data_IF_928059039814
#
_entry.id   IF_928059039814
#
_cell.length_a   1.000
_cell.length_b   1.000
_cell.length_c   1.000
_cell.angle_alpha   90.00
_cell.angle_beta   90.00
_cell.angle_gamma   90.00
#
_symmetry.space_group_name_H-M   'P 1'
#
loop_
_entity.id
_entity.type
_entity.pdbx_description
1 polymer ?
#
# COMPACT_ATOMS: atom_id res chain seq x y z
N UNK A 1 -22.16 18.55 -5.37
CA UNK A 1 -21.97 17.51 -4.47
C UNK A 1 -23.31 17.20 -3.53
N UNK A 2 -24.51 16.78 -3.77
CA UNK A 2 -25.20 16.89 -2.97
C UNK A 2 -25.13 15.77 -2.00
N UNK A 3 -24.51 15.69 -0.62
CA UNK A 3 -24.86 14.85 0.39
C UNK A 3 -26.45 13.64 0.47
N UNK A 4 -27.59 14.80 0.04
CA UNK A 4 -28.26 13.71 0.78
C UNK A 4 -29.67 13.28 -0.65
N UNK A 5 -28.69 13.64 -1.69
CA UNK A 5 -29.44 12.58 -2.62
C UNK A 5 -28.13 11.41 -2.45
N UNK A 6 -29.07 10.29 -3.57
CA UNK A 6 -28.20 9.07 -3.97
C UNK A 6 -27.26 9.77 -5.14
N UNK A 7 -25.97 9.45 -5.17
CA UNK A 7 -25.12 9.67 -5.83
C UNK A 7 -25.40 10.29 -7.27
N UNK A 8 -25.40 11.22 -7.52
CA UNK A 8 -25.54 11.40 -9.32
C UNK A 8 -24.14 10.57 -10.39
N UNK A 9 -23.23 10.72 -9.71
CA UNK A 9 -22.09 10.15 -10.58
C UNK A 9 -22.67 8.25 -10.55
N UNK A 10 -22.95 7.35 -9.26
CA UNK A 10 -23.57 5.96 -9.26
C UNK A 10 -24.72 6.41 -10.25
N UNK A 11 -25.67 6.89 -10.31
CA UNK A 11 -26.68 7.02 -11.00
C UNK A 11 -26.58 7.23 -12.36
N UNK A 12 -25.82 7.85 -12.85
CA UNK A 12 -25.19 8.34 -14.26
C UNK A 12 -24.34 6.68 -14.80
N UNK A 13 -23.95 6.04 -13.79
CA UNK A 13 -23.28 5.15 -14.17
C UNK A 13 -24.14 3.89 -14.59
N UNK A 14 -25.13 3.89 -13.66
CA UNK A 14 -25.76 2.70 -13.47
C UNK A 14 -26.87 2.84 -14.93
N UNK A 15 -27.68 3.99 -14.87
CA UNK A 15 -28.03 4.35 -16.38
C UNK A 15 -27.43 4.15 -18.04
N UNK A 16 -26.11 4.46 -17.53
CA UNK A 16 -25.53 3.94 -18.25
C UNK A 16 -25.35 2.13 -18.92
N UNK A 17 -25.01 1.85 -17.52
CA UNK A 17 -25.52 0.22 -17.62
C UNK A 17 -26.61 -0.06 -17.60
N UNK A 18 -28.03 0.46 -18.10
CA UNK A 18 -28.64 -0.11 -18.51
C UNK A 18 -29.95 -0.19 -17.18
N UNK A 19 -29.62 0.14 -16.39
CA UNK A 19 -30.81 0.16 -15.12
C UNK A 19 -32.03 1.22 -15.35
N UNK A 20 -33.00 0.73 -14.91
CA UNK A 20 -34.37 1.69 -15.21
C UNK A 20 -34.44 2.21 -13.77
N UNK A 21 -35.33 3.25 -14.22
CA UNK A 21 -35.39 4.49 -12.67
C UNK A 21 -35.97 3.81 -11.77
N UNK A 22 -37.15 2.13 -12.10
CA UNK A 22 -37.31 1.72 -10.64
C UNK A 22 -36.44 0.85 -10.18
N UNK A 23 -35.53 0.44 -10.91
CA UNK A 23 -34.11 -0.39 -10.42
C UNK A 23 -33.43 0.45 -9.33
N UNK A 24 -33.54 1.57 -10.03
CA UNK A 24 -32.25 2.53 -9.38
C UNK A 24 -33.17 3.21 -7.91
N UNK A 25 -34.77 3.21 -7.78
CA UNK A 25 -35.33 3.87 -6.74
C UNK A 25 -35.28 2.66 -5.73
N UNK A 26 -35.81 1.74 -6.20
CA UNK A 26 -35.38 0.26 -4.98
C UNK A 26 -33.69 0.47 -4.72
N UNK A 27 -32.86 0.84 -5.37
CA UNK A 27 -31.36 0.75 -4.72
C UNK A 27 -30.85 2.17 -4.55
N UNK A 28 -31.72 3.05 -4.09
CA UNK A 28 -32.04 4.23 -3.32
C UNK A 28 -30.50 4.41 -2.42
N UNK A 29 -31.38 3.57 -0.82
CA UNK A 29 -30.27 3.89 0.51
C UNK A 29 -29.38 2.95 0.20
N UNK A 30 -28.72 2.07 -0.81
CA UNK A 30 -27.90 0.85 -1.00
C UNK A 30 -26.56 2.27 -1.28
N UNK A 31 -27.15 3.08 -2.27
CA UNK A 31 -26.71 4.08 -3.11
C UNK A 31 -26.18 5.48 -2.08
N UNK A 32 -27.19 5.42 -1.03
CA UNK A 32 -26.68 6.74 -0.62
C UNK A 32 -25.77 6.46 0.80
N UNK A 33 -25.92 5.45 1.21
CA UNK A 33 -25.10 4.65 2.02
C UNK A 33 -23.41 4.30 1.63
N UNK A 34 -23.51 3.85 0.12
CA UNK A 34 -22.19 4.13 -0.75
C UNK A 34 -21.83 5.16 -0.86
N UNK A 35 -22.86 6.22 -0.53
CA UNK A 35 -22.10 7.74 -1.01
C UNK A 35 -21.54 8.04 0.59
N UNK A 36 -22.18 8.16 1.83
CA UNK A 36 -21.53 8.36 2.56
C UNK A 36 -20.46 7.49 3.42
N UNK A 37 -20.17 6.66 2.80
CA UNK A 37 -18.97 6.06 3.13
C UNK A 37 -17.49 6.39 3.38
N UNK A 38 -17.32 6.65 4.45
CA UNK A 38 -15.90 7.60 4.46
C UNK A 38 -14.90 6.53 3.84
N UNK A 39 -14.58 6.61 2.54
CA UNK A 39 -13.12 5.63 1.95
C UNK A 39 -11.88 5.74 2.60
N UNK A 40 -11.87 6.98 3.64
CA UNK A 40 -10.08 6.99 3.79
C UNK A 40 -10.19 5.90 5.47
N UNK A 41 -11.38 5.66 5.82
CA UNK A 41 -11.24 4.80 7.25
C UNK A 41 -11.81 3.65 6.95
N UNK A 42 -12.76 3.16 5.86
CA UNK A 42 -14.10 2.12 5.58
C UNK A 42 -13.25 1.31 4.62
N UNK A 43 -12.14 1.44 3.59
CA UNK A 43 -11.77 0.79 2.68
C UNK A 43 -10.16 0.84 3.08
N UNK A 44 -10.00 -0.64 2.44
CA UNK A 44 -8.77 -0.91 2.57
C UNK A 44 -7.79 -1.02 1.34
N UNK A 45 -6.32 -1.12 1.30
CA UNK A 45 -5.58 -0.77 -0.32
C UNK A 45 -4.35 -1.11 0.06
N UNK A 46 -3.64 -2.15 -1.19
CA UNK A 46 -2.09 -2.21 -1.00
C UNK A 46 -1.66 -0.98 -0.94
N UNK A 47 -1.22 -0.28 -0.32
CA UNK A 47 -0.53 0.73 -0.74
C UNK A 47 0.63 1.11 -1.69
N UNK A 48 1.31 0.13 -2.30
CA UNK A 48 1.80 0.08 -3.39
C UNK A 48 3.65 0.70 -3.03
N UNK A 49 3.84 1.65 -3.55
CA UNK A 49 4.68 2.76 -3.46
C UNK A 49 4.87 3.74 -2.81
N UNK A 50 4.15 4.19 -2.26
CA UNK A 50 4.01 5.17 -0.99
C UNK A 50 4.33 4.56 -0.03
N UNK A 51 4.10 3.08 0.41
CA UNK A 51 4.82 2.71 1.54
C UNK A 51 6.33 2.43 1.50
N UNK A 52 7.08 2.49 0.36
CA UNK A 52 9.06 2.82 0.33
C UNK A 52 9.16 3.79 1.55
N UNK A 53 8.78 4.45 1.89
CA UNK A 53 8.63 5.52 2.45
C UNK A 53 8.81 4.96 3.98
N UNK A 54 8.09 4.17 4.34
CA UNK A 54 8.32 3.48 5.74
C UNK A 54 9.13 2.58 5.39
N UNK A 55 9.36 1.76 4.08
CA UNK A 55 10.52 0.36 4.18
C UNK A 55 11.68 1.16 4.29
N UNK A 56 11.70 2.34 3.56
CA UNK A 56 13.16 3.39 3.76
C UNK A 56 13.86 3.68 5.17
N UNK A 57 12.87 4.27 5.97
CA UNK A 57 12.64 4.59 7.20
C UNK A 57 13.53 3.66 8.35
N UNK A 58 12.73 2.68 8.49
CA UNK A 58 13.45 1.21 9.34
C UNK A 58 14.62 0.63 8.48
N UNK A 59 15.02 1.05 7.60
CA UNK A 59 16.12 0.64 7.01
C UNK A 59 17.32 1.71 7.02
N UNK A 60 16.91 2.85 7.38
CA UNK A 60 17.99 3.70 7.54
C UNK A 60 18.16 4.02 9.54
N UNK A 61 17.28 3.58 10.38
CA UNK A 61 17.02 3.54 11.49
C UNK A 61 17.55 2.40 11.73
N UNK A 62 17.48 1.36 11.28
CA UNK A 62 18.27 -0.28 12.02
C UNK A 62 19.60 -0.03 10.54
N UNK A 63 19.88 0.88 10.64
CA UNK A 63 21.81 0.93 9.84
C UNK A 63 21.85 -0.12 8.75
N UNK A 64 20.69 -0.60 7.93
CA UNK A 64 21.04 -1.85 7.31
C UNK A 64 20.76 -0.80 5.69
N UNK A 65 20.91 0.13 5.55
CA UNK A 65 21.14 0.99 4.59
C UNK A 65 22.11 2.42 4.95
N UNK A 66 23.04 2.94 3.85
CA UNK A 66 23.41 4.27 3.85
C UNK A 66 23.40 4.49 3.42
N UNK A 67 23.61 6.07 2.68
CA UNK A 67 23.37 6.90 1.36
C UNK A 67 24.37 6.61 0.53
N UNK A 68 25.38 6.08 0.72
CA UNK A 68 26.60 5.65 -0.46
C UNK A 68 26.34 4.39 -0.94
N UNK A 69 24.90 3.42 -0.16
CA UNK A 69 24.94 2.55 -1.00
C UNK A 69 24.10 2.34 -2.41
N UNK A 70 24.76 0.89 -3.29
CA UNK A 70 24.44 0.95 -4.78
C UNK A 70 23.95 0.07 -5.09
N UNK A 71 22.49 0.45 -5.63
CA UNK A 71 21.65 -0.86 -6.32
C UNK A 71 21.60 -0.89 -7.94
N UNK A 72 21.76 -2.46 -8.25
CA UNK A 72 21.76 -2.60 -9.47
C UNK A 72 19.68 -3.22 -9.94
N UNK A 73 19.57 -2.56 -11.00
CA UNK A 73 18.25 -2.92 -11.62
C UNK A 73 18.19 -3.29 -12.83
N UNK A 74 17.92 -4.79 -13.17
CA UNK A 74 17.99 -4.93 -14.70
C UNK A 74 16.36 -4.74 -15.07
N UNK A 75 15.40 -4.59 -14.26
CA UNK A 75 14.43 -4.52 -14.56
C UNK A 75 13.75 -5.86 -13.90
N UNK A 76 13.96 -5.94 -13.13
CA UNK A 76 13.31 -7.62 -12.15
C UNK A 76 14.24 -7.71 -10.88
N UNK A 77 13.43 -9.04 -10.55
CA UNK A 77 14.27 -9.67 -9.77
C UNK A 77 13.65 -11.28 -9.16
N UNK A 78 14.45 -11.86 -9.08
CA UNK A 78 13.59 -13.43 -9.02
C UNK A 78 13.78 -13.37 -7.32
N UNK A 79 13.17 -14.22 -6.91
CA UNK A 79 12.79 -14.55 -5.57
C UNK A 79 12.32 -15.97 -4.73
N UNK A 80 12.86 -17.24 -4.76
CA UNK A 80 12.15 -18.28 -4.35
C UNK A 80 11.63 -18.38 -5.60
N UNK A 81 12.08 -18.28 -7.03
CA UNK A 81 11.45 -18.61 -8.50
C UNK A 81 10.72 -17.94 -8.88
N UNK A 82 10.08 -16.91 -8.24
CA UNK A 82 9.10 -15.73 -8.36
C UNK A 82 9.70 -14.72 -8.65
N UNK A 83 9.61 -14.48 -10.42
CA UNK A 83 9.66 -13.28 -10.79
C UNK A 83 8.80 -11.77 -10.82
N UNK A 84 9.80 -10.90 -9.95
CA UNK A 84 9.08 -9.24 -9.28
C UNK A 84 9.53 -8.23 -10.77
N UNK A 85 9.07 -7.84 -11.39
CA UNK A 85 9.18 -7.17 -12.12
C UNK A 85 9.46 -5.59 -11.36
N UNK A 86 10.08 -4.39 -12.19
CA UNK A 86 10.11 -3.38 -11.87
C UNK A 86 9.13 -2.82 -12.78
N UNK A 87 8.67 -1.15 -12.34
CA UNK A 87 7.90 -0.39 -12.90
C UNK A 87 9.21 0.22 -14.40
N UNK A 88 10.22 0.26 -14.51
CA UNK A 88 11.30 -0.03 -15.28
C UNK A 88 11.82 -1.56 -16.01
N UNK A 89 10.94 -2.17 -17.21
CA UNK A 89 11.47 -3.26 -16.97
C UNK A 89 12.55 -3.04 -18.12
N UNK A 90 12.89 -4.51 -18.63
CA UNK A 90 14.64 -4.29 -19.68
C UNK A 90 14.26 -3.23 -20.15
N UNK A 91 16.08 -2.61 -20.01
CA UNK A 91 16.93 -2.66 -19.15
C UNK A 91 17.20 -2.68 -17.97
N UNK A 92 15.57 -2.08 -17.22
CA UNK A 92 16.17 -1.50 -15.97
C UNK A 92 16.55 -0.15 -15.95
N UNK A 93 16.43 0.16 -14.28
CA UNK A 93 17.07 1.21 -14.02
C UNK A 93 18.51 1.72 -13.93
N UNK A 94 19.05 0.07 -14.17
CA UNK A 94 21.18 0.05 -14.69
C UNK A 94 21.20 0.23 -12.59
N UNK A 95 22.43 0.80 -13.13
CA UNK A 95 23.15 1.03 -11.64
C UNK A 95 22.93 2.61 -10.89
N UNK A 96 22.21 2.59 -9.68
CA UNK A 96 22.39 3.50 -9.00
C UNK A 96 22.24 3.89 -7.81
N UNK A 97 22.51 5.26 -7.33
CA UNK A 97 22.72 5.11 -5.20
C UNK A 97 21.17 4.88 -4.84
N UNK A 98 21.08 5.20 -3.21
CA UNK A 98 20.15 5.11 -2.90
C UNK A 98 18.78 6.30 -2.84
N UNK A 99 19.33 7.36 -3.26
CA UNK A 99 18.22 8.39 -3.35
C UNK A 99 18.21 8.05 -4.98
N UNK A 100 18.38 7.77 -6.18
CA UNK A 100 17.93 7.86 -7.14
C UNK A 100 16.89 6.42 -7.30
N UNK A 101 17.33 5.53 -6.57
CA UNK A 101 16.81 4.13 -6.47
C UNK A 101 15.12 4.74 -6.09
N UNK A 102 15.43 5.38 -4.45
CA UNK A 102 14.08 6.13 -4.31
C UNK A 102 13.32 6.76 -5.06
N UNK A 103 14.15 8.06 -5.79
CA UNK A 103 13.21 8.82 -6.52
C UNK A 103 12.89 8.04 -8.05
N UNK A 104 13.70 6.85 -8.24
CA UNK A 104 12.70 6.36 -9.65
C UNK A 104 11.82 4.83 -9.16
N UNK A 105 11.03 4.97 -7.94
CA UNK A 105 10.51 3.74 -7.37
C UNK A 105 10.64 2.13 -7.33
N UNK A 106 12.34 2.17 -7.63
CA UNK A 106 12.70 0.88 -7.63
C UNK A 106 12.33 -0.78 -7.30
N UNK A 107 11.55 -1.13 -7.12
CA UNK A 107 10.90 -2.42 -7.06
C UNK A 107 12.47 -3.22 -6.39
N UNK A 108 13.36 -3.90 -7.33
CA UNK A 108 14.11 -4.43 -7.22
C UNK A 108 15.29 -3.92 -5.82
N UNK A 109 15.54 -2.46 -5.80
CA UNK A 109 16.14 -1.76 -4.81
C UNK A 109 15.54 -1.90 -3.49
N UNK A 110 14.27 -1.44 -3.00
CA UNK A 110 13.79 -1.62 -2.38
C UNK A 110 13.28 -3.19 -1.75
N UNK A 111 13.41 -4.08 -2.71
CA UNK A 111 13.35 -5.24 -2.06
C UNK A 111 14.75 -5.98 -1.65
N UNK A 112 15.31 -5.28 -2.31
CA UNK A 112 17.10 -5.87 -1.22
C UNK A 112 16.90 -5.26 -0.36
N UNK A 113 16.25 -3.57 -0.27
CA UNK A 113 16.75 -3.24 1.65
C UNK A 113 15.45 -3.68 2.27
N UNK A 114 14.32 -4.28 1.67
CA UNK A 114 12.82 -4.97 3.04
C UNK A 114 14.07 -6.38 3.40
N UNK A 115 14.77 -7.24 2.28
CA UNK A 115 15.79 -8.25 2.83
C UNK A 115 16.60 -8.03 3.40
N UNK A 116 17.36 -6.53 3.53
CA UNK A 116 18.75 -6.67 4.61
C UNK A 116 17.72 -6.33 6.13
N UNK A 117 17.01 -5.99 5.83
CA UNK A 117 15.79 -5.80 7.60
C UNK A 117 15.87 -7.08 8.01
N UNK A 118 15.18 -8.08 7.17
CA UNK A 118 14.65 -9.34 7.48
C UNK A 118 13.12 -9.28 8.21
N UNK A 119 12.52 -10.44 7.89
CA UNK A 119 11.30 -10.41 8.35
C UNK A 119 10.74 -10.10 9.66
N UNK A 120 11.34 -9.94 10.98
CA UNK A 120 10.85 -10.19 12.27
C UNK A 120 11.20 -8.78 12.91
N UNK A 121 12.22 -8.30 12.29
CA UNK A 121 12.25 -6.44 12.10
C UNK A 121 11.28 -5.54 11.28
N UNK A 122 10.76 -6.14 10.12
CA UNK A 122 10.10 -5.68 8.98
C UNK A 122 8.90 -5.49 9.92
N UNK A 123 8.52 -6.57 10.39
CA UNK A 123 6.92 -7.43 11.19
C UNK A 123 6.76 -6.70 12.39
N UNK A 124 7.86 -6.24 12.86
CA UNK A 124 7.70 -5.37 13.93
C UNK A 124 7.33 -3.81 13.91
N UNK A 125 8.21 -3.32 12.96
CA UNK A 125 7.71 -1.91 12.25
C UNK A 125 6.33 -1.67 11.91
N UNK A 126 5.98 -2.43 11.63
CA UNK A 126 4.68 -2.74 10.94
C UNK A 126 3.40 -2.45 12.13
N UNK A 127 4.12 -3.49 13.16
CA UNK A 127 3.03 -3.33 14.44
C UNK A 127 3.42 -1.80 14.94
N UNK A 128 4.62 -1.45 15.11
CA UNK A 128 4.93 0.07 16.00
C UNK A 128 3.85 1.31 15.41
N UNK A 129 4.20 0.57 14.02
CA UNK A 129 3.14 2.11 13.03
C UNK A 129 1.94 1.70 12.87
N UNK A 130 1.13 0.77 13.95
CA UNK A 130 -0.01 0.49 13.61
C UNK A 130 -0.91 0.03 12.57
N UNK A 131 0.08 -0.58 11.50
CA UNK A 131 -0.34 -0.99 10.73
C UNK A 131 -1.48 -2.27 10.44
N UNK A 132 -1.52 -3.04 11.57
CA UNK A 132 -1.89 -4.00 12.08
C UNK A 132 -3.02 -3.82 12.93
N UNK A 133 -3.71 -2.94 12.90
CA UNK A 133 -5.16 -2.70 13.51
C UNK A 133 -5.59 -1.65 12.87
N UNK A 134 -6.46 -1.10 13.80
CA UNK A 134 -7.40 0.28 13.94
C UNK A 134 -6.50 1.07 14.21
N UNK A 135 -6.46 2.44 13.85
CA UNK A 135 -5.93 3.75 14.31
C UNK A 135 -6.83 3.86 15.58
N UNK A 136 -8.04 4.10 15.65
CA UNK A 136 -8.46 4.43 17.02
C UNK A 136 -9.09 5.70 16.39
N UNK A 137 -9.75 6.74 15.59
CA UNK A 137 -10.01 7.21 15.32
C UNK A 137 -11.09 7.70 15.42
N UNK A 138 -11.63 8.66 15.90
CA UNK A 138 -13.09 8.69 16.97
C UNK A 138 -13.92 9.08 15.45
N UNK A 139 -14.07 8.08 14.77
CA UNK A 139 -15.43 8.13 14.09
C UNK A 139 -15.40 6.46 13.94
N UNK A 140 -17.29 6.29 13.69
CA UNK A 140 -17.53 4.73 13.27
C UNK A 140 -17.00 4.31 12.28
N UNK A 141 -17.16 3.09 11.97
CA UNK A 141 -16.85 2.18 10.80
C UNK A 141 -15.23 1.88 10.48
N UNK A 142 -14.49 2.28 11.38
CA UNK A 142 -13.14 2.40 10.85
C UNK A 142 -12.91 0.73 10.57
N UNK A 143 -12.09 0.25 9.44
CA UNK A 143 -12.14 -1.26 9.01
C UNK A 143 -10.37 -1.01 9.70
N UNK A 144 -10.42 -2.36 9.62
CA UNK A 144 -8.74 -2.85 10.33
C UNK A 144 -7.95 -3.17 9.33
N UNK A 145 -6.84 -3.17 8.77
CA UNK A 145 -5.59 -3.47 7.94
C UNK A 145 -5.67 -5.32 7.86
N UNK A 146 -5.26 -5.36 7.04
CA UNK A 146 -5.09 -6.62 6.93
C UNK A 146 -3.10 -7.35 6.55
N UNK A 147 -2.57 -7.84 7.67
CA UNK A 147 -1.34 -8.28 7.47
C UNK A 147 -1.34 -9.85 7.55
N UNK A 148 -0.80 -10.58 6.34
CA UNK A 148 -0.45 -11.15 6.40
C UNK A 148 0.77 -12.10 7.36
N UNK A 149 0.24 -13.02 8.17
CA UNK A 149 1.49 -13.55 8.94
C UNK A 149 2.51 -14.05 8.08
N UNK A 150 2.55 -14.80 7.15
CA UNK A 150 3.64 -15.24 5.74
C UNK A 150 4.67 -14.27 6.22
N UNK A 151 3.97 -12.52 6.25
CA UNK A 151 5.53 -12.05 6.49
C UNK A 151 6.65 -12.40 7.97
N UNK A 152 5.95 -13.32 8.76
CA UNK A 152 7.17 -13.65 9.64
C UNK A 152 8.33 -14.98 9.29
N UNK A 153 8.10 -15.26 8.02
CA UNK A 153 8.58 -16.77 7.71
C UNK A 153 9.00 -16.46 6.41
N UNK A 154 8.26 -16.26 5.32
CA UNK A 154 8.20 -16.04 4.26
C UNK A 154 9.46 -14.73 3.51
N UNK A 155 10.36 -14.92 2.90
CA UNK A 155 11.59 -14.09 1.53
C UNK A 155 10.39 -13.79 0.54
N UNK A 156 9.56 -14.31 0.17
CA UNK A 156 8.80 -13.72 -0.98
C UNK A 156 7.51 -12.95 -0.58
N UNK A 157 6.79 -13.00 1.05
CA UNK A 157 6.34 -12.49 1.25
C UNK A 157 7.13 -11.23 1.57
N UNK A 158 8.14 -10.98 2.61
CA UNK A 158 8.84 -10.04 2.78
C UNK A 158 9.48 -9.09 1.37
N UNK A 159 9.60 -9.57 0.50
CA UNK A 159 9.92 -9.07 -0.52
C UNK A 159 8.89 -8.33 -1.41
N UNK A 160 7.54 -8.82 -1.52
CA UNK A 160 6.49 -7.77 -1.75
C UNK A 160 6.02 -6.86 -0.78
N UNK A 161 6.68 -7.01 0.26
CA UNK A 161 5.83 -6.02 1.63
C UNK A 161 7.05 -4.98 1.15
N UNK A 162 7.96 -5.11 1.61
CA UNK A 162 9.18 -3.89 0.92
C UNK A 162 8.90 -2.87 -0.31
N UNK A 163 7.91 -3.11 -1.20
CA UNK A 163 7.54 -2.03 -2.30
C UNK A 163 5.89 -2.13 -1.87
N UNK A 164 5.30 -2.65 -0.89
CA UNK A 164 4.12 -2.02 -0.07
C UNK A 164 3.22 -3.03 -0.96
N UNK A 165 2.76 -4.58 -1.12
CA UNK A 165 2.40 -4.95 -1.57
C UNK A 165 1.85 -6.45 -1.03
N UNK A 166 0.67 -7.40 -0.85
CA UNK A 166 0.49 -8.55 -0.01
C UNK A 166 0.18 -8.02 1.18
N UNK A 167 -0.07 -7.25 1.28
CA UNK A 167 -0.93 -6.78 2.60
C UNK A 167 -1.83 -5.00 1.96
N UNK A 168 -2.93 -5.07 3.22
CA UNK A 168 -3.61 -3.79 2.92
C UNK A 168 -3.99 -3.21 3.90
N UNK A 169 -4.21 -1.57 3.99
CA UNK A 169 -4.04 -0.78 4.82
C UNK A 169 -5.22 0.19 4.88
N UNK A 170 -5.83 1.01 5.73
CA UNK A 170 -6.58 1.91 5.24
C UNK A 170 -5.91 2.89 4.87
N UNK A 171 -6.53 4.09 4.18
CA UNK A 171 -5.62 5.49 3.84
C UNK A 171 -5.44 6.42 4.78
N UNK A 172 -5.75 6.30 6.21
CA UNK A 172 -5.78 6.66 6.74
C UNK A 172 -4.61 6.34 8.48
N UNK A 173 -4.59 4.82 8.36
CA UNK A 173 -3.76 4.27 9.08
C UNK A 173 -2.26 4.25 8.15
N UNK A 174 -1.96 4.42 6.59
CA UNK A 174 -0.97 4.65 5.73
C UNK A 174 -0.80 6.00 5.96
N UNK A 175 -1.01 7.17 6.62
CA UNK A 175 -0.98 8.27 6.79
C UNK A 175 -0.77 8.66 7.89
N UNK A 176 -0.97 8.06 9.10
CA UNK A 176 -0.52 7.89 10.24
C UNK A 176 0.79 7.41 10.20
N UNK A 177 1.34 6.46 10.07
CA UNK A 177 2.59 5.99 9.65
C UNK A 177 3.24 6.41 9.09
N UNK A 178 3.60 7.23 8.07
CA UNK A 178 3.42 8.17 6.83
C UNK A 178 4.14 9.74 8.13
N UNK A 179 3.25 9.88 8.64
CA UNK A 179 3.57 10.77 9.62
C UNK A 179 4.56 10.66 10.74
N UNK A 180 4.87 9.64 11.20
CA UNK A 180 5.44 9.00 11.86
C UNK A 180 6.98 8.73 11.66
N UNK A 181 7.22 9.24 9.97
CA UNK A 181 8.79 9.38 9.49
C UNK A 181 9.16 11.13 9.40
N UNK A 182 8.19 11.81 9.62
CA UNK A 182 8.70 12.99 9.28
C UNK A 182 9.08 14.36 10.53
#
# INVERSE_FOLDING_TARGET
YDLNAPASIYNKEMLAAGMTDEELAAAADTLQNMQWRNKAINDTFQPGSTFKILTLAMALEENKVKMSDTFNCPGYVVIEGAKINCSKRAPGHGHQDLITAFANSCNPAFINIGLRLGNTTFYNYMKAFGLTGKTGVDTTGEASGFVNKEIEYSTLALACYAFGQNFNVTPIALLAAQCACV
#
